data_IF_531682523666
#
_entry.id   IF_531682523666
#
_cell.length_a   1.000
_cell.length_b   1.000
_cell.length_c   1.000
_cell.angle_alpha   90.00
_cell.angle_beta   90.00
_cell.angle_gamma   90.00
#
_symmetry.space_group_name_H-M   'P 1'
#
loop_
_entity.id
_entity.type
_entity.pdbx_description
1 polymer ?
#
# COMPACT_ATOMS: atom_id res chain seq x y z
N UNK A 1 3.66 -13.08 -24.60
CA UNK A 1 4.69 -11.98 -25.11
C UNK A 1 6.03 -11.94 -24.33
N UNK A 2 7.16 -12.87 -25.35
CA UNK A 2 8.70 -12.77 -25.16
C UNK A 2 8.88 -11.33 -25.09
N UNK A 3 9.43 -10.79 -23.92
CA UNK A 3 9.97 -9.72 -24.30
C UNK A 3 11.71 -9.97 -24.04
N UNK A 4 12.50 -8.62 -24.65
CA UNK A 4 14.00 -8.84 -24.63
C UNK A 4 14.31 -7.49 -23.95
N UNK A 5 15.65 -7.43 -23.38
CA UNK A 5 16.37 -6.51 -23.26
C UNK A 5 17.50 -5.80 -23.42
N UNK A 6 17.76 -4.56 -24.12
CA UNK A 6 16.55 -3.59 -24.07
C UNK A 6 16.15 -3.19 -25.03
N UNK A 7 14.58 -2.76 -24.92
CA UNK A 7 13.59 -3.45 -25.84
C UNK A 7 12.93 -1.99 -26.06
N UNK A 8 12.03 -1.61 -26.69
CA UNK A 8 10.69 -0.44 -26.70
C UNK A 8 9.47 -1.21 -25.94
N UNK A 9 9.40 -2.49 -26.23
CA UNK A 9 8.77 -3.35 -25.61
C UNK A 9 8.75 -3.69 -24.18
N UNK A 10 10.07 -3.69 -23.87
CA UNK A 10 9.82 -3.40 -21.96
C UNK A 10 10.02 -2.03 -21.85
N UNK A 11 10.22 -1.44 -22.24
CA UNK A 11 9.77 0.46 -22.01
C UNK A 11 8.39 0.59 -21.77
N UNK A 12 7.37 0.13 -23.38
CA UNK A 12 6.02 0.09 -22.76
C UNK A 12 5.54 -0.75 -21.58
N UNK A 13 5.83 -2.08 -21.45
CA UNK A 13 5.34 -2.77 -20.24
C UNK A 13 5.49 -2.03 -19.29
N UNK A 14 6.81 -1.77 -19.07
CA UNK A 14 7.30 -1.05 -17.29
C UNK A 14 6.57 0.34 -17.41
N UNK A 15 6.33 1.24 -18.31
CA UNK A 15 5.05 1.98 -17.71
C UNK A 15 3.55 2.02 -17.82
N UNK A 16 2.87 0.90 -18.43
CA UNK A 16 2.19 0.20 -18.18
C UNK A 16 1.51 -0.09 -16.84
N UNK A 17 2.77 -0.49 -15.90
CA UNK A 17 2.62 -0.92 -15.07
C UNK A 17 2.68 0.42 -13.94
N UNK A 18 3.74 1.02 -14.34
CA UNK A 18 3.26 2.47 -13.36
C UNK A 18 2.06 3.42 -13.84
N UNK A 19 1.26 2.82 -14.68
CA UNK A 19 0.03 3.43 -14.62
C UNK A 19 -1.23 2.72 -14.73
N UNK A 20 -0.50 1.66 -14.45
CA UNK A 20 -1.91 0.22 -13.93
C UNK A 20 -2.83 0.22 -14.90
N UNK A 21 -2.08 0.30 -16.33
CA UNK A 21 -2.64 -0.19 -17.35
C UNK A 21 -1.87 -1.44 -17.93
N UNK A 22 -1.18 -2.01 -17.61
CA UNK A 22 -0.75 -3.43 -18.10
C UNK A 22 -1.58 -4.32 -18.18
N UNK A 23 -1.28 -4.82 -19.31
CA UNK A 23 -2.16 -6.61 -19.63
C UNK A 23 -2.00 -7.67 -18.83
N UNK A 24 -2.05 -8.68 -18.87
CA UNK A 24 -1.78 -9.96 -18.25
C UNK A 24 -0.55 -10.27 -19.21
N UNK A 25 -0.61 -9.82 -20.36
CA UNK A 25 0.75 -10.88 -20.86
C UNK A 25 1.91 -10.26 -21.18
N UNK A 26 1.67 -8.46 -20.95
CA UNK A 26 2.67 -7.33 -20.42
C UNK A 26 3.06 -7.93 -19.12
N UNK A 27 2.72 -8.35 -18.51
CA UNK A 27 2.82 -8.29 -17.02
C UNK A 27 3.88 -9.99 -17.14
N UNK A 28 2.84 -10.96 -17.39
CA UNK A 28 3.92 -12.43 -17.79
C UNK A 28 5.19 -12.21 -17.96
N UNK A 29 5.15 -11.44 -19.61
CA UNK A 29 6.58 -11.73 -20.16
C UNK A 29 7.74 -10.30 -19.65
N UNK A 30 7.28 -9.54 -18.71
CA UNK A 30 8.10 -8.97 -17.79
C UNK A 30 8.76 -9.39 -16.82
N UNK A 31 7.70 -10.04 -15.89
CA UNK A 31 7.75 -11.00 -14.76
C UNK A 31 8.84 -12.63 -15.14
N UNK A 32 9.04 -12.82 -16.67
CA UNK A 32 9.83 -13.81 -17.31
C UNK A 32 11.35 -13.19 -17.30
N UNK A 33 11.12 -11.96 -18.39
CA UNK A 33 12.36 -11.27 -18.72
C UNK A 33 13.32 -10.81 -17.04
N UNK A 34 12.46 -10.06 -16.24
CA UNK A 34 13.07 -9.92 -14.87
C UNK A 34 13.71 -10.93 -14.11
N UNK A 35 13.26 -12.32 -14.54
CA UNK A 35 13.79 -13.60 -14.19
C UNK A 35 15.12 -13.68 -14.41
N UNK A 36 15.41 -13.72 -15.34
CA UNK A 36 15.99 -14.17 -16.58
C UNK A 36 17.64 -12.81 -16.78
N UNK A 37 16.81 -11.64 -16.58
CA UNK A 37 18.26 -10.45 -16.86
C UNK A 37 18.41 -9.32 -15.53
N UNK A 38 19.62 -9.60 -15.15
CA UNK A 38 20.04 -8.39 -14.30
C UNK A 38 20.06 -7.06 -14.30
N UNK A 39 20.32 -7.09 -15.82
CA UNK A 39 20.15 -5.67 -15.95
C UNK A 39 19.05 -4.61 -16.16
N UNK A 40 17.96 -5.46 -17.17
CA UNK A 40 16.70 -5.24 -16.89
C UNK A 40 15.75 -5.42 -15.26
N UNK A 41 16.68 -5.74 -14.52
CA UNK A 41 16.13 -5.71 -12.80
C UNK A 41 16.37 -4.07 -12.36
N UNK A 42 17.98 -4.09 -12.52
CA UNK A 42 18.47 -2.39 -12.33
C UNK A 42 17.68 -1.01 -12.90
N UNK A 43 17.05 -1.86 -14.56
CA UNK A 43 16.26 -0.25 -14.87
C UNK A 43 15.08 -0.24 -14.61
N UNK A 44 14.32 -1.78 -14.32
CA UNK A 44 12.82 -1.68 -13.72
C UNK A 44 12.91 -0.95 -12.49
N UNK A 45 13.87 -1.31 -11.24
CA UNK A 45 13.79 -0.49 -10.09
C UNK A 45 14.04 0.77 -10.14
N UNK A 46 14.93 0.98 -11.14
CA UNK A 46 15.50 2.72 -11.40
C UNK A 46 13.88 3.82 -11.47
N UNK A 47 13.35 2.76 -12.49
CA UNK A 47 12.36 3.36 -13.19
C UNK A 47 10.61 3.46 -11.94
N UNK A 48 10.75 2.63 -11.93
CA UNK A 48 9.53 2.33 -10.16
C UNK A 48 10.22 3.09 -9.18
N UNK A 49 10.79 3.64 -9.02
CA UNK A 49 11.72 4.58 -7.90
C UNK A 49 11.73 6.09 -7.97
N UNK A 50 11.73 6.21 -9.99
CA UNK A 50 11.74 7.74 -10.58
C UNK A 50 10.45 7.70 -10.43
N UNK A 51 9.18 7.06 -10.90
CA UNK A 51 7.99 7.53 -11.23
C UNK A 51 7.32 7.64 -9.12
N UNK A 52 7.72 6.52 -8.06
CA UNK A 52 7.15 6.76 -6.98
C UNK A 52 7.28 8.12 -6.11
N UNK A 53 8.46 8.20 -6.73
CA UNK A 53 9.05 9.89 -5.82
C UNK A 53 8.42 10.98 -7.03
N UNK A 54 8.06 10.41 -8.03
CA UNK A 54 7.34 11.92 -8.82
C UNK A 54 5.79 12.00 -8.49
N UNK A 55 5.25 10.14 -8.04
CA UNK A 55 3.95 10.51 -7.70
C UNK A 55 4.07 10.64 -6.13
N UNK A 56 4.53 10.77 -5.22
CA UNK A 56 4.98 11.39 -3.88
C UNK A 56 4.87 12.40 -3.57
N UNK A 57 6.03 13.27 -4.15
CA UNK A 57 6.23 14.57 -3.54
C UNK A 57 5.39 15.98 -4.19
N UNK A 58 4.96 16.48 -3.51
CA UNK A 58 3.64 17.41 -4.13
C UNK A 58 5.04 18.60 -4.12
N UNK A 59 6.23 18.98 -3.27
CA UNK A 59 6.54 20.19 -3.44
C UNK A 59 7.87 19.92 -4.40
N UNK A 60 8.05 18.90 -5.48
CA UNK A 60 8.58 19.15 -6.81
C UNK A 60 8.50 20.45 -7.59
N UNK A 61 7.83 20.50 -7.76
CA UNK A 61 7.13 21.84 -8.49
C UNK A 61 7.33 23.29 -6.94
N UNK A 62 8.75 24.30 -7.39
CA UNK A 62 8.54 24.97 -6.83
C UNK A 62 7.50 26.16 -7.02
N UNK A 63 6.84 26.51 -6.15
CA UNK A 63 5.98 27.87 -6.48
C UNK A 63 7.01 28.95 -6.47
N UNK A 64 6.75 29.04 -7.95
CA UNK A 64 6.91 30.77 -8.21
C UNK A 64 6.54 31.73 -7.55
N UNK A 65 6.70 31.95 -6.39
CA UNK A 65 6.60 32.79 -5.47
C UNK A 65 7.64 34.30 -5.41
N UNK A 66 7.51 35.19 -6.63
CA UNK A 66 7.93 36.25 -6.37
C UNK A 66 9.43 36.68 -5.70
N UNK A 67 10.11 36.57 -6.27
CA UNK A 67 11.44 37.36 -6.36
C UNK A 67 11.47 38.57 -6.94
N UNK A 68 11.00 39.81 -7.13
CA UNK A 68 10.89 41.25 -7.81
C UNK A 68 12.64 41.26 -7.89
N UNK A 69 13.69 40.57 -8.67
CA UNK A 69 14.44 41.92 -8.01
C UNK A 69 15.18 42.42 -10.10
N UNK A 70 15.54 43.19 -10.18
CA UNK A 70 16.12 43.57 -10.97
C UNK A 70 17.44 43.68 -10.78
N UNK A 71 17.65 42.51 -11.81
CA UNK A 71 19.63 42.79 -12.04
C UNK A 71 19.74 42.42 -13.40
N UNK A 72 19.89 43.39 -13.90
CA UNK A 72 20.71 43.98 -15.55
C UNK A 72 21.59 43.10 -15.53
N UNK A 73 22.37 41.83 -16.55
CA UNK A 73 23.29 41.61 -16.89
C UNK A 73 23.15 41.44 -18.67
N UNK A 74 24.31 42.40 -18.75
CA UNK A 74 24.95 42.81 -19.94
C UNK A 74 25.15 41.58 -20.46
N UNK A 75 25.10 40.75 -21.55
CA UNK A 75 26.30 40.16 -22.77
C UNK A 75 26.30 39.01 -23.33
N UNK A 76 26.33 38.84 -24.88
CA UNK A 76 26.50 37.46 -25.44
C UNK A 76 25.41 36.58 -25.66
N UNK A 77 24.98 36.86 -27.03
CA UNK A 77 24.35 36.38 -27.64
C UNK A 77 24.49 35.13 -28.08
N UNK A 78 23.35 33.71 -27.78
CA UNK A 78 23.84 32.49 -28.55
C UNK A 78 22.70 32.71 -29.39
N UNK A 79 23.08 33.36 -30.86
CA UNK A 79 21.72 32.45 -31.74
C UNK A 79 21.47 31.17 -32.46
N UNK A 80 20.44 30.30 -31.99
CA UNK A 80 20.04 28.98 -32.74
C UNK A 80 19.27 29.89 -33.91
N UNK A 81 19.84 28.83 -34.95
CA UNK A 81 18.92 28.58 -36.65
C UNK A 81 17.95 28.63 -36.63
N UNK A 82 17.17 29.53 -37.21
CA UNK A 82 15.52 29.52 -37.79
C UNK A 82 15.63 28.80 -38.93
N UNK A 83 15.75 27.08 -38.71
CA UNK A 83 15.60 26.36 -39.88
C UNK A 83 14.39 25.68 -39.52
N UNK A 84 12.97 26.08 -40.15
CA UNK A 84 11.80 25.16 -40.52
C UNK A 84 11.53 25.51 -41.73
N UNK A 85 11.45 25.06 -43.20
CA UNK A 85 10.10 25.35 -43.94
C UNK A 85 9.09 25.00 -43.59
N UNK A 86 8.34 26.28 -44.19
CA UNK A 86 6.88 26.74 -44.11
C UNK A 86 6.29 25.70 -45.49
N UNK A 87 5.87 24.96 -45.11
CA UNK A 87 4.91 24.04 -46.11
C UNK A 87 3.54 25.26 -46.31
N UNK A 88 3.66 25.60 -47.69
CA UNK A 88 2.41 26.03 -48.12
C UNK A 88 1.49 25.22 -48.96
N UNK A 89 0.06 24.98 -47.56
CA UNK A 89 -1.22 24.43 -48.31
C UNK A 89 -1.89 25.21 -49.41
N UNK A 90 -2.66 24.71 -50.21
CA UNK A 90 -3.10 25.59 -51.50
C UNK A 90 -4.81 25.19 -50.66
N UNK A 91 -4.96 26.78 -50.82
CA UNK A 91 -6.43 26.91 -50.59
C UNK A 91 -7.47 26.42 -51.87
N UNK A 92 -8.73 24.84 -51.05
CA UNK A 92 -9.49 24.77 -52.02
C UNK A 92 -10.28 25.15 -51.44
N UNK A 93 -11.46 26.09 -51.77
CA UNK A 93 -12.90 26.62 -51.34
C UNK A 93 -13.74 25.80 -51.70
N UNK A 94 -15.24 25.28 -51.07
CA UNK A 94 -16.67 25.64 -51.25
C UNK A 94 -16.92 24.19 -51.85
N UNK A 95 -17.73 23.51 -51.40
CA UNK A 95 -19.08 22.77 -50.57
C UNK A 95 -19.14 22.36 -50.13
N UNK A 96 -20.12 22.29 -48.57
CA UNK A 96 -21.13 21.23 -48.41
C UNK A 96 -21.60 21.35 -47.05
N UNK A 97 -22.41 22.65 -47.29
CA UNK A 97 -23.52 23.18 -45.77
C UNK A 97 -24.66 21.93 -46.38
N UNK A 98 -24.47 20.66 -45.34
CA UNK A 98 -25.59 19.74 -45.51
C UNK A 98 -24.69 18.71 -44.36
N UNK A 99 -23.86 18.28 -43.58
CA UNK A 99 -23.68 17.86 -43.25
C UNK A 99 -23.40 17.77 -41.58
N UNK A 100 -23.40 19.25 -40.80
CA UNK A 100 -23.30 19.90 -39.49
C UNK A 100 -24.73 19.56 -38.63
N UNK A 101 -25.78 18.77 -39.50
CA UNK A 101 -26.85 18.76 -38.67
C UNK A 101 -27.38 17.53 -38.17
N UNK A 102 -26.80 16.57 -38.39
CA UNK A 102 -26.47 14.89 -38.56
C UNK A 102 -25.28 15.04 -37.48
N UNK A 103 -24.16 15.49 -37.63
CA UNK A 103 -22.88 15.33 -36.81
C UNK A 103 -23.43 16.13 -35.19
N UNK A 104 -24.01 16.91 -34.72
CA UNK A 104 -24.41 17.55 -33.91
C UNK A 104 -25.45 16.73 -33.26
N UNK A 105 -26.11 16.34 -33.62
CA UNK A 105 -27.29 15.13 -33.00
C UNK A 105 -26.61 13.81 -32.51
N UNK A 106 -25.60 13.28 -33.56
CA UNK A 106 -24.47 12.00 -32.40
C UNK A 106 -24.08 12.36 -31.82
N UNK A 107 -23.56 13.75 -31.58
CA UNK A 107 -22.37 14.13 -30.54
C UNK A 107 -23.68 14.37 -29.28
N UNK A 108 -24.51 15.00 -29.54
CA UNK A 108 -25.68 15.09 -28.32
C UNK A 108 -25.96 13.80 -27.46
N UNK A 109 -26.36 12.69 -28.42
CA UNK A 109 -26.63 11.14 -28.19
C UNK A 109 -25.44 10.20 -27.23
N UNK A 110 -24.21 10.35 -28.28
CA UNK A 110 -22.96 10.38 -27.36
C UNK A 110 -23.02 10.72 -26.22
N UNK A 111 -23.06 11.77 -25.56
CA UNK A 111 -23.10 12.41 -24.62
C UNK A 111 -23.57 12.12 -23.39
N UNK A 112 -24.94 11.73 -24.25
CA UNK A 112 -26.21 11.39 -22.68
C UNK A 112 -26.09 9.65 -22.81
N UNK A 113 -25.71 9.16 -23.31
CA UNK A 113 -25.38 7.48 -23.73
C UNK A 113 -24.33 7.21 -22.46
N UNK A 114 -23.44 8.05 -22.44
CA UNK A 114 -21.72 8.45 -21.78
C UNK A 114 -22.70 8.95 -20.23
N UNK A 115 -23.49 9.61 -20.01
CA UNK A 115 -23.83 10.28 -19.02
C UNK A 115 -24.92 9.43 -18.15
N UNK A 116 -25.70 8.57 -19.01
CA UNK A 116 -26.34 7.48 -18.50
C UNK A 116 -25.48 6.24 -18.44
N UNK A 117 -24.47 6.02 -19.09
CA UNK A 117 -23.74 4.77 -18.53
C UNK A 117 -22.58 4.93 -17.54
N UNK A 118 -22.12 6.55 -17.24
CA UNK A 118 -21.30 6.84 -15.89
C UNK A 118 -22.34 6.92 -14.63
N UNK A 119 -23.25 7.02 -14.65
CA UNK A 119 -24.25 7.25 -13.76
C UNK A 119 -25.34 5.56 -13.20
N UNK A 120 -24.95 4.61 -13.89
CA UNK A 120 -24.61 3.02 -13.72
C UNK A 120 -23.68 2.62 -13.44
N UNK A 121 -22.18 2.99 -13.57
CA UNK A 121 -21.34 2.49 -13.23
C UNK A 121 -20.49 3.89 -12.45
N UNK A 122 -21.54 4.02 -11.64
CA UNK A 122 -19.95 4.56 -10.14
C UNK A 122 -19.62 3.52 -9.61
N UNK A 123 -17.94 4.10 -10.01
CA UNK A 123 -17.25 3.03 -8.84
C UNK A 123 -17.56 3.54 -7.24
N UNK A 124 -18.65 2.68 -6.23
CA UNK A 124 -18.58 3.16 -4.90
C UNK A 124 -17.70 4.25 -4.62
N UNK A 125 -17.81 5.55 -4.72
CA UNK A 125 -16.47 6.04 -4.05
C UNK A 125 -17.35 5.56 -2.23
N UNK A 126 -16.11 4.66 -2.21
CA UNK A 126 -16.09 4.51 -0.78
C UNK A 126 -15.77 5.66 -0.11
N UNK A 127 -17.04 5.71 0.23
CA UNK A 127 -16.83 7.75 1.48
C UNK A 127 -16.34 7.36 2.23
N UNK A 128 -15.17 8.32 2.57
CA UNK A 128 -14.04 8.25 3.24
C UNK A 128 -14.31 8.15 4.92
N UNK A 129 -15.11 6.62 5.35
CA UNK A 129 -14.67 6.58 6.58
C UNK A 129 -12.97 6.47 6.65
N UNK A 130 -12.82 7.49 7.35
CA UNK A 130 -11.15 6.84 8.40
C UNK A 130 -11.14 5.86 8.99
N UNK A 131 -11.17 5.20 8.30
CA UNK A 131 -10.66 3.70 8.48
C UNK A 131 -10.31 3.33 9.78
N UNK A 132 -11.37 2.70 10.98
CA UNK A 132 -10.98 2.93 12.06
C UNK A 132 -9.74 1.52 12.60
N UNK A 133 -9.16 0.98 11.21
CA UNK A 133 -7.90 -0.31 11.12
C UNK A 133 -7.47 0.22 12.42
N UNK A 134 -6.61 -1.32 12.93
CA UNK A 134 -5.06 -0.70 13.73
C UNK A 134 -4.55 -1.57 13.21
N UNK A 135 -4.90 -2.48 12.06
CA UNK A 135 -3.70 -3.48 11.90
C UNK A 135 -4.10 -3.71 9.94
N UNK A 136 -3.21 -4.97 10.04
CA UNK A 136 -3.41 -5.61 8.90
C UNK A 136 -2.85 -6.81 8.99
N UNK A 137 -4.21 -8.14 7.88
CA UNK A 137 -3.87 -9.19 8.19
C UNK A 137 -2.79 -9.31 6.65
N UNK A 138 -1.41 -10.08 6.89
CA UNK A 138 -0.53 -9.79 5.91
C UNK A 138 -0.49 -11.03 5.47
N UNK A 139 -0.59 -12.41 6.15
CA UNK A 139 -0.38 -13.91 5.80
C UNK A 139 -1.02 -14.41 6.92
N UNK A 140 -1.39 -15.72 5.92
CA UNK A 140 -2.49 -16.51 6.33
C UNK A 140 -2.09 -17.89 5.46
N UNK A 141 -1.87 -19.19 6.72
CA UNK A 141 -1.59 -20.70 5.99
C UNK A 141 -2.66 -21.43 6.75
N UNK A 142 -3.50 -22.19 6.28
CA UNK A 142 -4.87 -23.33 6.65
C UNK A 142 -5.20 -23.02 7.43
N UNK A 143 -5.75 -21.36 7.67
CA UNK A 143 -6.11 -20.58 8.60
C UNK A 143 -8.09 -21.37 8.39
N UNK A 144 -8.58 -21.38 9.67
CA UNK A 144 -9.69 -21.91 10.01
C UNK A 144 -10.17 -19.98 11.02
N UNK A 145 -11.11 -19.39 10.73
CA UNK A 145 -11.58 -18.52 11.48
C UNK A 145 -13.05 -19.16 12.37
N UNK A 146 -13.02 -18.37 13.46
CA UNK A 146 -14.15 -19.18 14.76
C UNK A 146 -14.93 -17.09 14.45
N UNK A 147 -15.32 -17.41 14.14
CA UNK A 147 -16.11 -15.80 13.86
C UNK A 147 -17.61 -15.60 13.52
N UNK A 148 -18.65 -14.99 13.83
CA UNK A 148 -19.49 -14.72 13.60
C UNK A 148 -19.44 -13.67 12.37
N UNK A 149 -19.43 -13.34 11.00
CA UNK A 149 -19.45 -12.56 10.00
C UNK A 149 -18.34 -13.06 8.84
N UNK A 150 -18.04 -12.37 7.80
CA UNK A 150 -17.31 -12.35 6.77
C UNK A 150 -15.78 -12.92 7.23
N UNK A 151 -15.01 -14.08 6.74
CA UNK A 151 -13.55 -13.87 7.44
C UNK A 151 -12.74 -13.17 6.85
N UNK A 152 -11.79 -12.29 7.99
CA UNK A 152 -11.05 -11.12 6.99
C UNK A 152 -10.10 -11.46 6.07
N UNK A 153 -10.45 -11.45 4.71
CA UNK A 153 -9.23 -11.17 3.31
C UNK A 153 -7.62 -11.15 3.87
N UNK A 154 -6.98 -12.21 2.98
CA UNK A 154 -5.45 -11.25 3.17
C UNK A 154 -5.48 -9.80 2.50
N UNK A 155 -4.63 -9.59 3.39
CA UNK A 155 -4.28 -7.43 2.50
C UNK A 155 -5.39 -6.89 3.42
N UNK A 156 -6.26 -7.25 4.19
CA UNK A 156 -7.71 -6.95 4.70
C UNK A 156 -7.45 -6.05 5.69
N UNK A 157 -7.59 -4.42 5.92
CA UNK A 157 -7.55 -3.73 6.93
C UNK A 157 -8.44 -4.54 8.56
N UNK A 158 -7.72 -4.40 9.34
CA UNK A 158 -8.35 -4.77 11.00
C UNK A 158 -8.63 -3.89 11.47
N UNK A 159 -10.18 -3.85 11.71
CA UNK A 159 -10.54 -2.28 12.72
C UNK A 159 -10.20 -3.60 14.33
N UNK A 160 -10.42 -2.60 15.36
CA UNK A 160 -11.07 -3.06 17.10
C UNK A 160 -12.02 -4.17 16.79
N UNK A 161 -11.37 -5.37 17.75
CA UNK A 161 -12.85 -6.40 17.77
C UNK A 161 -11.71 -7.71 18.06
N UNK A 162 -12.79 -8.74 17.69
CA UNK A 162 -12.77 -9.92 18.21
C UNK A 162 -11.79 -10.88 17.09
N UNK A 163 -10.87 -11.41 16.92
CA UNK A 163 -9.90 -12.34 16.03
C UNK A 163 -10.01 -13.50 16.64
N UNK A 164 -10.92 -14.48 16.31
CA UNK A 164 -10.51 -15.72 16.82
C UNK A 164 -10.84 -16.50 15.88
N UNK A 165 -9.08 -17.41 15.93
CA UNK A 165 -8.41 -18.48 14.74
C UNK A 165 -8.82 -19.80 15.54
N UNK A 166 -9.33 -20.62 15.04
CA UNK A 166 -10.19 -21.88 15.16
C UNK A 166 -8.33 -23.13 15.10
N UNK A 167 -7.53 -22.58 13.71
CA UNK A 167 -6.69 -23.69 13.09
C UNK A 167 -5.39 -22.51 12.51
N UNK A 168 -4.49 -22.89 12.00
CA UNK A 168 -3.69 -22.29 11.14
C UNK A 168 -2.91 -21.25 12.01
N UNK A 169 -1.99 -20.37 10.68
CA UNK A 169 -1.43 -19.53 11.18
C UNK A 169 -1.55 -18.43 10.46
N UNK A 170 -1.70 -16.86 11.27
CA UNK A 170 -2.16 -15.71 10.86
C UNK A 170 -0.74 -14.44 11.00
N UNK A 171 -0.41 -14.14 9.80
CA UNK A 171 0.46 -12.73 10.44
C UNK A 171 -0.36 -11.62 10.49
N UNK A 172 -0.55 -10.94 11.65
CA UNK A 172 -1.12 -9.42 11.74
C UNK A 172 0.06 -8.48 11.64
N UNK A 173 0.04 -7.36 11.02
CA UNK A 173 0.80 -6.51 11.25
C UNK A 173 0.37 -5.46 11.31
N UNK A 174 0.51 -4.68 12.54
CA UNK A 174 -0.10 -3.23 13.19
C UNK A 174 0.43 -1.75 12.63
N UNK A 175 -0.05 -0.93 12.50
CA UNK A 175 -0.44 0.21 12.30
C UNK A 175 1.02 0.81 12.83
N UNK A 176 1.22 0.17 14.24
CA UNK A 176 2.66 1.06 14.82
C UNK A 176 3.31 0.26 14.22
N UNK A 177 3.15 -0.82 13.23
CA UNK A 177 4.99 -1.14 12.89
C UNK A 177 4.87 -3.08 13.51
N UNK A 178 4.34 -3.34 14.51
CA UNK A 178 4.04 -4.92 15.27
C UNK A 178 3.79 -5.67 14.00
N UNK A 179 4.85 -6.64 14.48
CA UNK A 179 4.54 -7.87 13.45
C UNK A 179 4.51 -8.81 14.49
N UNK A 180 2.59 -9.55 14.26
CA UNK A 180 2.50 -10.67 15.44
C UNK A 180 1.86 -11.85 14.46
N UNK A 181 2.31 -13.05 15.01
CA UNK A 181 1.69 -13.64 14.68
C UNK A 181 1.28 -14.74 15.59
N UNK A 182 0.18 -15.71 15.32
CA UNK A 182 -0.70 -16.16 15.93
C UNK A 182 -1.57 -17.56 15.41
N UNK A 183 -1.40 -18.63 15.60
CA UNK A 183 -1.21 -19.86 15.98
C UNK A 183 -2.60 -20.37 16.65
N UNK A 184 -3.43 -20.97 15.68
CA UNK A 184 -4.56 -21.56 16.00
C UNK A 184 -4.97 -23.00 16.98
N UNK A 185 -5.68 -22.72 18.28
CA UNK A 185 -6.80 -22.29 18.34
C UNK A 185 -6.27 -20.81 19.23
N UNK A 186 -6.27 -19.32 18.93
CA UNK A 186 -6.79 -18.05 20.01
C UNK A 186 -7.33 -17.47 19.54
N UNK A 187 -7.80 -16.95 20.95
CA UNK A 187 -9.03 -15.46 20.67
C UNK A 187 -8.17 -14.58 21.20
N UNK A 188 -7.65 -13.32 20.21
CA UNK A 188 -6.92 -12.59 20.56
C UNK A 188 -8.18 -11.48 20.27
N UNK A 189 -8.20 -9.71 20.83
CA UNK A 189 -8.60 -8.70 20.42
C UNK A 189 -7.84 -7.84 20.30
N UNK A 190 -8.35 -7.15 18.78
CA UNK A 190 -6.97 -6.13 18.61
C UNK A 190 -7.94 -5.02 19.48
N UNK A 191 -7.47 -4.00 20.23
CA UNK A 191 -7.45 -2.73 20.79
C UNK A 191 -7.38 -1.85 20.02
N UNK A 192 -5.90 -1.41 19.67
CA UNK A 192 -5.49 -0.44 19.41
C UNK A 192 -4.23 -0.51 18.47
N UNK A 193 -3.82 0.05 17.39
CA UNK A 193 -2.23 -0.08 17.40
C UNK A 193 -1.13 -0.19 17.94
N UNK A 194 -1.10 -0.13 19.11
CA UNK A 194 -0.11 -0.16 20.39
C UNK A 194 -0.83 -1.69 21.37
N UNK A 195 -2.25 -2.19 20.87
CA UNK A 195 -2.53 -2.34 21.84
C UNK A 195 -3.37 -3.86 21.23
N UNK A 196 -3.43 -5.47 22.73
CA UNK A 196 -4.04 -6.20 22.23
C UNK A 196 -4.28 -6.75 23.09
N UNK A 197 -5.19 -7.58 23.44
CA UNK A 197 -5.89 -8.67 24.35
C UNK A 197 -6.02 -9.96 23.92
N UNK A 198 -5.19 -10.91 24.71
CA UNK A 198 -4.92 -12.13 24.07
C UNK A 198 -5.93 -13.28 25.41
N UNK A 199 -7.23 -13.63 25.16
CA UNK A 199 -7.61 -14.43 26.25
C UNK A 199 -7.42 -15.67 26.28
N UNK A 200 -6.78 -16.63 24.84
CA UNK A 200 -5.91 -18.29 24.89
C UNK A 200 -5.35 -18.07 23.55
N UNK A 201 -4.23 -18.83 23.30
CA UNK A 201 -3.83 -19.34 22.39
C UNK A 201 -2.56 -18.88 22.20
N UNK A 202 -1.94 -19.04 21.48
CA UNK A 202 -0.21 -19.09 21.24
C UNK A 202 -0.20 -17.71 19.97
N UNK A 203 0.95 -17.06 20.45
CA UNK A 203 1.20 -15.54 19.69
C UNK A 203 3.01 -15.33 19.89
N UNK A 204 3.38 -14.84 18.73
CA UNK A 204 4.88 -14.44 18.98
C UNK A 204 4.96 -12.83 17.79
N UNK A 205 5.22 -12.25 18.85
CA UNK A 205 5.43 -10.55 18.74
C UNK A 205 6.93 -10.22 18.73
N UNK A 206 7.00 -9.53 17.25
CA UNK A 206 8.28 -8.50 17.37
C UNK A 206 8.03 -7.10 17.28
N UNK A 207 8.70 -6.49 17.64
CA UNK A 207 8.58 -5.11 18.37
C UNK A 207 9.86 -4.62 17.89
N UNK A 208 9.29 -3.54 16.91
CA UNK A 208 10.81 -2.24 16.18
C UNK A 208 10.30 -1.57 17.08
N UNK A 209 11.87 -0.72 16.80
CA UNK A 209 11.99 0.49 17.95
C UNK A 209 11.02 1.66 17.81
N UNK A 210 10.55 2.00 16.75
CA UNK A 210 9.41 3.04 16.90
C UNK A 210 7.78 2.66 17.19
N UNK A 211 7.54 1.01 18.04
CA UNK A 211 6.56 0.66 18.65
C UNK A 211 7.01 0.09 19.83
N UNK A 212 8.05 0.88 19.94
CA UNK A 212 7.70 0.42 21.88
C UNK A 212 7.13 0.56 22.88
N UNK A 213 6.84 -0.36 23.71
CA UNK A 213 5.38 -0.29 24.54
C UNK A 213 4.16 -0.37 23.65
N UNK A 214 3.99 -0.99 22.91
CA UNK A 214 3.12 -2.31 22.93
C UNK A 214 3.03 -2.96 24.01
N UNK A 215 1.37 -3.06 24.30
CA UNK A 215 0.95 -3.55 25.08
C UNK A 215 -0.04 -4.96 24.69
N UNK A 216 0.11 -6.53 25.82
CA UNK A 216 -0.60 -7.43 25.27
C UNK A 216 -0.67 -7.97 27.00
N UNK A 217 -2.40 -7.74 27.20
CA UNK A 217 -3.30 -7.95 27.88
C UNK A 217 -3.54 -9.49 28.15
N UNK A 218 -3.03 -10.05 29.43
CA UNK A 218 -3.85 -11.53 29.39
C UNK A 218 -4.46 -11.73 30.48
N UNK A 219 -5.75 -12.58 30.60
CA UNK A 219 -6.11 -12.87 32.13
C UNK A 219 -5.10 -13.18 33.17
N UNK A 220 -4.28 -13.02 33.28
CA UNK A 220 -3.00 -13.61 33.95
C UNK A 220 -2.59 -12.79 34.10
N UNK A 221 -1.93 -11.42 33.31
CA UNK A 221 -1.33 -10.41 33.80
C UNK A 221 -1.23 -9.75 32.30
N UNK A 222 -0.53 -8.72 32.51
CA UNK A 222 -0.41 -7.70 31.15
C UNK A 222 1.60 -7.26 30.96
N UNK A 223 1.61 -7.32 29.68
CA UNK A 223 3.15 -7.15 29.47
C UNK A 223 3.19 -6.09 28.59
N UNK A 224 4.23 -5.53 28.53
CA UNK A 224 4.76 -4.47 27.84
C UNK A 224 6.39 -4.18 27.52
N UNK A 225 6.51 -4.25 26.12
CA UNK A 225 7.39 -4.07 25.18
C UNK A 225 8.24 -3.31 25.44
N UNK A 226 9.92 -3.29 25.44
CA UNK A 226 11.11 -2.62 25.89
C UNK A 226 11.37 -2.55 24.32
N UNK A 227 11.37 -3.27 23.39
CA UNK A 227 12.04 -2.57 22.31
C UNK A 227 12.25 -4.71 22.24
N UNK A 228 11.13 -5.76 21.83
CA UNK A 228 11.58 -6.65 22.05
C UNK A 228 10.83 -8.09 20.91
N UNK A 229 11.36 -9.03 20.89
CA UNK A 229 10.92 -9.83 20.62
C UNK A 229 10.90 -11.04 21.48
N UNK A 230 9.70 -11.69 21.43
CA UNK A 230 8.88 -12.28 22.91
C UNK A 230 7.63 -13.17 22.06
N UNK A 231 7.57 -14.51 22.69
CA UNK A 231 6.14 -15.28 22.68
C UNK A 231 5.13 -15.61 23.82
N UNK A 232 4.41 -15.30 24.01
CA UNK A 232 3.16 -15.60 24.34
C UNK A 232 2.27 -17.39 24.52
N UNK A 233 2.64 -18.18 25.17
CA UNK A 233 1.36 -18.88 25.24
C UNK A 233 0.20 -19.05 26.61
N UNK A 234 -1.10 -18.23 26.10
CA UNK A 234 -2.15 -18.09 26.86
C UNK A 234 -2.85 -19.46 26.80
N UNK A 235 -2.69 -19.80 28.54
CA UNK A 235 -3.99 -21.15 28.61
C UNK A 235 -4.91 -20.82 29.98
N UNK A 236 -5.82 -21.19 30.25
CA UNK A 236 -7.14 -21.16 31.11
C UNK A 236 -6.44 -20.42 32.29
N UNK A 237 -5.55 -21.15 32.84
CA UNK A 237 -4.94 -20.62 34.18
C UNK A 237 -3.61 -20.33 34.33
N UNK A 238 -2.60 -20.26 33.21
CA UNK A 238 -1.79 -19.83 33.12
C UNK A 238 -0.99 -18.89 31.81
N UNK A 239 -0.04 -17.97 32.15
CA UNK A 239 0.51 -17.75 30.97
C UNK A 239 2.10 -17.86 31.02
N UNK A 240 2.50 -18.57 29.93
CA UNK A 240 3.95 -18.64 29.64
C UNK A 240 4.17 -17.29 28.77
N UNK A 241 5.84 -16.85 29.44
CA UNK A 241 6.45 -15.62 28.51
C UNK A 241 7.64 -15.93 28.03
N UNK A 242 7.89 -15.25 27.24
CA UNK A 242 9.33 -16.30 26.62
C UNK A 242 10.06 -15.17 25.88
N UNK A 243 11.16 -14.63 26.45
CA UNK A 243 11.60 -13.14 25.46
C UNK A 243 12.65 -13.92 24.21
N UNK A 244 12.60 -13.78 23.36
CA UNK A 244 13.72 -14.12 22.02
C UNK A 244 14.95 -13.16 22.14
N UNK A 245 14.43 -12.09 22.48
CA UNK A 245 15.31 -10.66 22.39
C UNK A 245 15.11 -9.68 22.57
N UNK A 246 15.56 -8.82 23.57
CA UNK A 246 15.27 -7.75 24.43
C UNK A 246 14.74 -8.53 25.90
N UNK A 247 13.95 -6.94 26.47
CA UNK A 247 13.01 -7.36 27.78
C UNK A 247 12.12 -7.26 27.62
N UNK A 248 11.01 -7.27 28.34
CA UNK A 248 9.97 -6.99 28.67
C UNK A 248 9.51 -6.52 30.09
N UNK A 249 8.88 -6.08 30.61
CA UNK A 249 7.93 -5.84 31.52
C UNK A 249 6.65 -6.05 31.36
N UNK A 250 6.09 -7.40 32.72
CA UNK A 250 5.30 -7.81 32.99
C UNK A 250 4.60 -7.35 34.37
N UNK A 251 3.53 -7.54 34.59
CA UNK A 251 2.54 -7.25 35.77
C UNK A 251 1.61 -7.85 35.91
N UNK A 252 1.84 -9.15 36.73
CA UNK A 252 0.42 -9.93 37.39
C UNK A 252 -0.75 -9.26 37.57
N UNK A 253 -1.78 -10.12 36.92
CA UNK A 253 -2.86 -9.42 37.58
C UNK A 253 -3.81 -9.01 38.93
N UNK A 254 -2.57 -9.83 39.43
CA UNK A 254 -3.04 -10.07 41.21
C UNK A 254 -1.89 -9.40 42.17
N UNK A 255 -1.48 -8.30 41.30
CA UNK A 255 0.04 -7.68 41.87
C UNK A 255 -0.08 -6.36 41.10
N UNK A 256 0.28 -5.67 41.81
CA UNK A 256 0.70 -4.09 41.32
C UNK A 256 2.22 -3.86 40.95
N UNK A 257 3.29 -5.02 41.58
CA UNK A 257 4.37 -4.92 41.46
C UNK A 257 5.26 -5.65 39.52
N UNK A 258 5.40 -4.25 39.15
CA UNK A 258 6.27 -4.81 37.78
C UNK A 258 7.27 -5.75 37.87
N UNK A 259 7.42 -6.11 37.14
CA UNK A 259 8.82 -7.05 36.58
C UNK A 259 9.30 -7.13 35.59
N UNK A 260 10.89 -7.54 35.20
CA UNK A 260 11.53 -7.39 34.07
C UNK A 260 11.90 -8.66 33.63
N UNK A 261 11.84 -9.24 32.66
CA UNK A 261 12.12 -10.16 31.91
C UNK A 261 13.01 -9.98 30.89
N UNK A 262 13.90 -10.46 31.09
CA UNK A 262 15.63 -10.16 29.97
C UNK A 262 15.16 -11.53 29.39
N UNK A 263 16.14 -11.59 27.85
CA UNK A 263 16.24 -12.60 26.83
C UNK A 263 16.80 -13.92 27.53
N UNK A 264 16.29 -15.14 27.47
CA UNK A 264 17.02 -16.15 27.99
C UNK A 264 15.46 -17.23 28.29
#
# INVERSE_FOLDING_TARGET
MKLAFPSREFDEAVAAVCHGSASDEQMRGLNELLRSDSAARDQYILRLELHSRLASEPDLFVSAEQDTSEASLTGRGITLPRNVPYIDSPRRGRKRKLSWVVALAACVALLAAGWWGSRLSQPSERKGTTSKAVAMLNRAVDVQWDQRGDPPRLGAPLEPGWLRLKSGLAQIVFYSGVRMVIEGPTDLKLISPNEVACQSGRLIAEVPPQAIGFRVSTPQMNVTDLGTSFGLEVKSRRTELHVFKGSVEFQPATSTAKQNLKEG
#
